data_IF_607429638267
#
_entry.id   IF_607429638267
#
_cell.length_a   1.000
_cell.length_b   1.000
_cell.length_c   1.000
_cell.angle_alpha   90.00
_cell.angle_beta   90.00
_cell.angle_gamma   90.00
#
_symmetry.space_group_name_H-M   'P 1'
#
loop_
_entity.id
_entity.type
_entity.pdbx_description
1 polymer ?
#
# COMPACT_ATOMS: atom_id res chain seq x y z
N UNK A 1 15.58 1.45 17.01
CA UNK A 1 14.04 1.04 16.64
C UNK A 1 14.54 2.03 15.22
N UNK A 2 14.50 1.62 13.99
CA UNK A 2 14.72 2.60 12.79
C UNK A 2 13.40 2.66 11.84
N UNK A 3 13.35 3.86 11.43
CA UNK A 3 12.19 3.92 10.68
C UNK A 3 12.78 4.93 9.27
N UNK A 4 12.15 4.10 8.38
CA UNK A 4 13.21 4.53 6.76
C UNK A 4 11.18 4.56 6.37
N UNK A 5 11.96 6.03 5.27
CA UNK A 5 10.82 6.97 4.55
C UNK A 5 11.20 6.20 3.21
N UNK A 6 10.22 5.37 2.95
CA UNK A 6 10.60 4.45 1.50
C UNK A 6 10.17 5.38 0.03
N UNK A 7 8.43 5.94 0.24
CA UNK A 7 8.68 6.80 -0.41
C UNK A 7 7.22 7.45 0.04
N UNK A 8 6.96 9.17 -0.85
CA UNK A 8 6.16 9.94 -1.11
C UNK A 8 5.75 10.64 -1.94
N UNK A 9 4.43 11.09 -1.68
CA UNK A 9 4.44 12.39 -2.79
C UNK A 9 5.25 13.66 -3.06
N UNK A 10 6.22 14.04 -2.22
CA UNK A 10 6.70 14.92 -2.94
C UNK A 10 8.24 14.22 -3.67
N UNK A 11 8.09 12.94 -4.11
CA UNK A 11 9.47 11.57 -4.39
C UNK A 11 9.17 11.23 -5.78
N UNK A 12 7.82 12.38 -6.43
CA UNK A 12 7.28 11.78 -8.12
C UNK A 12 6.24 10.65 -7.94
N UNK A 13 6.23 10.57 -6.56
CA UNK A 13 4.64 9.78 -7.05
C UNK A 13 3.66 9.24 -5.81
N UNK A 14 2.03 9.25 -5.78
CA UNK A 14 1.06 9.49 -5.02
C UNK A 14 0.68 8.43 -3.89
N UNK A 15 1.91 8.75 -2.70
CA UNK A 15 1.96 7.78 -2.13
C UNK A 15 2.87 8.26 -0.96
N UNK A 16 2.64 7.17 0.35
CA UNK A 16 3.11 7.54 2.08
C UNK A 16 3.39 6.00 2.30
N UNK A 17 4.54 5.43 1.95
CA UNK A 17 5.12 4.42 2.47
C UNK A 17 6.28 4.45 3.27
N UNK A 18 6.25 3.88 4.22
CA UNK A 18 6.95 3.79 5.63
C UNK A 18 7.18 2.35 6.05
N UNK A 19 8.80 1.86 6.61
CA UNK A 19 9.05 0.89 7.25
C UNK A 19 9.33 1.52 8.51
N UNK A 20 9.14 0.66 9.59
CA UNK A 20 9.30 0.82 11.31
C UNK A 20 10.14 -0.68 11.43
N UNK A 21 11.59 -0.73 12.07
CA UNK A 21 12.01 -2.09 11.99
C UNK A 21 12.34 -1.76 13.39
N UNK A 22 11.93 -2.68 14.76
CA UNK A 22 13.06 -3.43 15.96
C UNK A 22 13.50 -4.39 15.55
N UNK A 23 14.20 -4.65 16.71
CA UNK A 23 14.99 -5.69 16.75
C UNK A 23 14.19 -7.45 16.51
N UNK A 24 12.75 -6.93 16.87
CA UNK A 24 12.08 -8.10 16.71
C UNK A 24 10.52 -8.75 15.22
N UNK A 25 10.93 -7.51 15.44
CA UNK A 25 9.94 -7.20 14.39
C UNK A 25 9.75 -6.06 13.51
N UNK A 26 9.23 -5.94 11.83
CA UNK A 26 8.93 -4.83 10.68
C UNK A 26 8.06 -4.56 10.73
N UNK A 27 7.39 -3.34 10.32
CA UNK A 27 6.35 -3.27 9.77
C UNK A 27 6.43 -2.80 8.69
N UNK A 28 5.71 -2.68 7.62
CA UNK A 28 5.27 -2.03 6.23
C UNK A 28 3.69 -1.38 6.32
N UNK A 29 3.99 0.33 6.43
CA UNK A 29 2.91 1.10 6.58
C UNK A 29 2.64 1.17 4.68
N UNK A 30 1.33 1.11 4.34
CA UNK A 30 0.70 1.82 3.23
C UNK A 30 1.88 1.90 1.72
N UNK A 31 2.09 0.13 2.08
CA UNK A 31 2.62 0.11 0.57
C UNK A 31 1.65 -0.13 -1.02
N UNK A 32 1.72 0.97 -1.76
CA UNK A 32 1.36 0.96 -2.84
C UNK A 32 1.63 2.55 -3.85
N UNK A 33 1.34 2.34 -4.82
CA UNK A 33 1.97 3.63 -6.01
C UNK A 33 1.40 3.80 -7.44
N UNK A 34 0.76 5.08 -6.43
CA UNK A 34 -0.87 5.41 -6.90
C UNK A 34 0.02 6.32 -8.60
N UNK A 35 -0.57 6.36 -9.53
CA UNK A 35 -0.13 7.78 -10.78
C UNK A 35 -0.44 9.07 -9.89
N UNK A 36 0.59 10.07 -10.63
CA UNK A 36 0.31 11.52 -10.17
C UNK A 36 -0.55 11.69 -10.96
N UNK A 37 -1.04 13.02 -10.43
CA UNK A 37 -2.18 13.87 -11.08
C UNK A 37 -1.82 14.06 -12.44
N UNK A 38 -2.51 14.44 -13.71
CA UNK A 38 -2.71 14.84 -14.55
C UNK A 38 -1.43 16.37 -14.77
N UNK A 39 -2.31 16.85 -13.92
CA UNK A 39 -1.93 18.33 -13.98
C UNK A 39 -0.87 18.62 -12.97
N UNK A 40 0.14 17.78 -12.92
CA UNK A 40 1.19 17.99 -11.85
C UNK A 40 2.37 17.74 -12.96
N UNK A 41 3.06 18.91 -12.40
CA UNK A 41 4.40 19.86 -13.70
C UNK A 41 5.74 18.48 -14.09
N UNK A 42 5.24 17.58 -14.75
CA UNK A 42 6.46 16.29 -15.25
C UNK A 42 5.53 15.60 -15.89
N UNK A 43 6.53 15.36 -17.10
CA UNK A 43 6.17 14.48 -18.33
C UNK A 43 5.44 13.31 -17.53
N UNK A 44 4.26 12.58 -18.69
CA UNK A 44 4.18 11.67 -18.18
C UNK A 44 5.00 10.64 -18.68
N UNK A 45 6.02 10.28 -19.11
CA UNK A 45 6.97 9.87 -19.09
C UNK A 45 7.72 9.73 -17.71
N UNK A 46 8.13 10.28 -17.38
CA UNK A 46 9.01 10.64 -15.77
C UNK A 46 7.90 10.11 -14.60
N UNK A 47 6.86 10.50 -14.89
CA UNK A 47 5.70 9.83 -13.73
C UNK A 47 6.19 8.54 -13.80
N UNK A 48 5.79 7.88 -15.12
CA UNK A 48 5.53 6.41 -15.01
C UNK A 48 6.90 5.63 -14.50
N UNK A 49 8.28 6.67 -14.64
CA UNK A 49 9.45 5.95 -14.16
C UNK A 49 9.58 6.16 -12.74
N UNK A 50 9.12 7.17 -12.49
CA UNK A 50 8.97 7.49 -10.46
C UNK A 50 8.31 6.31 -10.14
N UNK A 51 7.42 5.99 -11.00
CA UNK A 51 5.98 5.09 -10.41
C UNK A 51 6.55 3.98 -10.16
N UNK A 52 7.58 3.44 -11.18
CA UNK A 52 7.93 2.26 -11.00
C UNK A 52 8.97 1.89 -10.54
N UNK A 53 9.94 3.09 -10.08
CA UNK A 53 11.02 2.78 -9.18
C UNK A 53 10.46 2.56 -7.85
N UNK A 54 9.08 3.70 -7.51
CA UNK A 54 8.65 3.44 -6.26
C UNK A 54 8.09 2.10 -5.92
N UNK A 55 7.99 1.16 -6.79
CA UNK A 55 7.17 -0.37 -6.75
C UNK A 55 8.14 -1.38 -6.63
N UNK A 56 8.95 -0.93 -7.65
CA UNK A 56 10.65 -1.66 -7.07
C UNK A 56 10.89 -1.59 -5.50
N UNK A 57 11.03 -0.49 -5.04
CA UNK A 57 11.81 -0.20 -3.70
C UNK A 57 10.40 -0.52 -2.69
N UNK A 58 9.06 -0.36 -2.68
CA UNK A 58 8.18 -1.28 -2.11
C UNK A 58 8.44 -2.50 -1.94
N UNK A 59 8.50 -3.55 -3.22
CA UNK A 59 8.43 -4.07 -3.48
C UNK A 59 9.87 -5.44 -2.10
N UNK A 60 10.76 -4.50 -2.67
CA UNK A 60 12.06 -5.08 -2.19
C UNK A 60 12.16 -4.82 -0.92
N UNK A 61 11.60 -3.80 -0.10
CA UNK A 61 11.54 -3.64 1.29
C UNK A 61 10.29 -4.18 1.88
N UNK A 62 9.46 -4.59 1.34
CA UNK A 62 8.36 -5.59 1.71
C UNK A 62 8.34 -7.26 1.71
N UNK A 63 9.37 -7.52 1.40
CA UNK A 63 9.60 -8.98 0.90
C UNK A 63 9.40 -9.40 2.25
N UNK A 64 10.20 -8.73 3.32
CA UNK A 64 11.05 -9.04 4.57
C UNK A 64 10.21 -8.97 5.94
N UNK A 65 8.93 -8.11 5.58
CA UNK A 65 7.86 -7.94 6.86
C UNK A 65 7.01 -8.44 6.93
N UNK A 66 7.63 -8.50 8.63
CA UNK A 66 6.68 -9.59 9.22
C UNK A 66 5.22 -8.86 9.53
N UNK A 67 4.75 -7.26 9.58
CA UNK A 67 3.21 -6.84 9.25
C UNK A 67 3.22 -6.12 8.27
N UNK A 68 2.39 -5.78 7.73
CA UNK A 68 1.64 -5.07 7.07
C UNK A 68 0.54 -4.12 6.88
N UNK A 69 0.34 -2.95 7.25
CA UNK A 69 -0.44 -1.89 7.47
C UNK A 69 -1.38 -1.58 6.15
N UNK A 70 -2.53 -1.01 6.22
CA UNK A 70 -3.07 -0.20 5.18
C UNK A 70 -3.89 0.30 6.04
N UNK A 71 -3.67 1.29 5.56
CA UNK A 71 -4.15 2.53 6.97
C UNK A 71 -5.34 3.48 5.97
N UNK A 72 -5.11 3.31 4.83
CA UNK A 72 -6.01 4.02 3.73
C UNK A 72 -6.09 3.25 1.98
N UNK A 73 -7.25 3.64 1.30
CA UNK A 73 -7.49 2.77 0.37
C UNK A 73 -7.36 4.10 -1.04
N UNK A 74 -6.24 4.39 -1.74
CA UNK A 74 -6.42 5.11 -2.88
C UNK A 74 -7.61 4.20 -3.92
N UNK A 75 -8.82 5.43 -4.13
CA UNK A 75 -9.28 4.94 -5.42
C UNK A 75 -9.11 4.71 -6.80
N UNK A 76 -7.95 5.29 -7.09
CA UNK A 76 -7.21 5.38 -8.43
C UNK A 76 -6.61 4.33 -8.76
N UNK A 77 -6.65 3.07 -7.75
CA UNK A 77 -5.97 1.92 -8.27
C UNK A 77 -6.40 0.52 -7.36
N UNK A 78 -7.56 -0.47 -8.26
CA UNK A 78 -8.23 -1.21 -8.18
C UNK A 78 -6.50 -2.55 -7.89
N UNK A 79 -6.42 -2.96 -6.64
CA UNK A 79 -4.93 -3.75 -6.71
C UNK A 79 -5.19 -5.55 -7.95
N UNK A 80 -4.84 -4.77 -8.83
CA UNK A 80 -4.63 -5.84 -10.16
C UNK A 80 -3.62 -6.38 -10.18
N UNK A 81 -3.40 -7.40 -10.03
CA UNK A 81 -2.33 -8.32 -9.53
C UNK A 81 -1.42 -8.13 -10.77
N UNK A 82 -1.03 -7.62 -11.83
CA UNK A 82 -0.55 -7.23 -12.61
C UNK A 82 0.30 -5.63 -12.88
N UNK A 83 1.09 -4.90 -11.54
CA UNK A 83 1.26 -4.14 -11.67
C UNK A 83 2.75 -3.79 -11.98
N UNK A 84 3.79 -3.85 -13.01
CA UNK A 84 4.95 -4.41 -13.32
C UNK A 84 5.58 -3.73 -11.87
N UNK A 85 6.52 -4.28 -11.31
CA UNK A 85 7.11 -4.30 -10.55
C UNK A 85 6.47 -4.58 -9.27
N UNK A 86 5.81 -4.67 -8.72
CA UNK A 86 4.91 -4.39 -7.43
C UNK A 86 3.96 -5.66 -7.26
N UNK A 87 4.12 -7.09 -6.90
CA UNK A 87 3.54 -8.25 -6.74
C UNK A 87 2.92 -8.14 -5.07
N UNK A 88 1.77 -7.82 -4.91
CA UNK A 88 1.04 -7.74 -3.80
C UNK A 88 0.62 -9.20 -3.31
N UNK A 89 0.41 -9.91 -4.34
CA UNK A 89 0.53 -11.66 -3.59
C UNK A 89 1.68 -12.26 -2.93
N UNK A 90 2.58 -11.82 -3.25
CA UNK A 90 4.13 -12.30 -2.77
C UNK A 90 4.36 -11.31 -1.83
N UNK A 91 3.99 -9.47 -1.54
CA UNK A 91 4.18 -8.82 -0.42
C UNK A 91 3.13 -9.66 0.73
N UNK A 92 1.87 -9.56 0.72
CA UNK A 92 1.13 -10.05 1.32
C UNK A 92 0.92 -11.74 2.06
N UNK A 93 1.71 -12.50 1.52
CA UNK A 93 1.81 -13.77 1.90
C UNK A 93 2.63 -13.93 3.05
N UNK A 94 2.01 -15.06 3.96
CA UNK A 94 3.10 -14.80 5.36
C UNK A 94 2.95 -14.15 6.80
N UNK A 95 2.55 -12.49 5.70
CA UNK A 95 2.61 -11.57 6.79
C UNK A 95 1.08 -11.35 7.22
N UNK A 96 1.59 -10.30 8.75
CA UNK A 96 0.30 -10.55 9.36
C UNK A 96 0.16 -9.14 8.89
N UNK A 97 -1.46 -9.40 8.46
CA UNK A 97 -2.31 -7.84 7.55
C UNK A 97 -2.71 -7.51 8.46
N UNK A 98 -2.99 -5.91 8.43
CA UNK A 98 -3.54 -5.57 8.88
C UNK A 98 -4.11 -3.91 8.23
N UNK A 99 -5.37 -3.94 7.98
CA UNK A 99 -6.55 -2.83 7.36
C UNK A 99 -7.70 -2.39 8.05
N UNK A 100 -7.09 -0.78 7.76
CA UNK A 100 -8.90 -0.04 8.61
C UNK A 100 -9.94 -0.79 7.86
N UNK A 101 -11.03 -0.89 8.99
CA UNK A 101 -12.61 -1.64 8.49
C UNK A 101 -12.87 -0.38 7.08
N UNK A 102 -13.32 -1.31 6.06
CA UNK A 102 -13.98 -0.74 5.14
C UNK A 102 -15.42 -0.18 5.71
N UNK A 103 -16.13 -1.02 6.78
CA UNK A 103 -17.29 -0.63 6.95
C UNK A 103 -17.47 0.17 7.93
N UNK A 104 -16.72 0.62 8.73
CA UNK A 104 -17.01 1.90 9.62
C UNK A 104 -15.91 3.41 8.98
N UNK A 105 -16.56 4.44 8.88
CA UNK A 105 -16.77 6.13 8.30
C UNK A 105 -17.10 5.92 7.31
N UNK A 106 -17.96 5.33 6.18
CA UNK A 106 -18.52 4.76 5.00
C UNK A 106 -18.53 6.54 4.37
N UNK A 107 -17.53 6.76 3.18
CA UNK A 107 -18.46 7.71 2.33
C UNK A 107 -18.75 6.86 1.31
N UNK A 108 -19.55 7.38 -0.09
CA UNK A 108 -19.96 6.85 -1.34
C UNK A 108 -19.18 6.48 -2.13
N UNK A 109 -17.79 6.67 -1.90
CA UNK A 109 -16.52 6.60 -2.72
C UNK A 109 -16.11 5.06 -2.43
N UNK A 110 -16.83 4.14 -1.34
CA UNK A 110 -15.99 3.08 -0.67
C UNK A 110 -16.80 1.63 -0.82
N UNK A 111 -17.58 1.62 -2.14
CA UNK A 111 -18.08 0.38 -2.85
C UNK A 111 -16.66 -0.40 -3.25
N UNK A 112 -15.61 0.43 -3.53
CA UNK A 112 -14.44 -0.39 -4.68
C UNK A 112 -13.78 -0.99 -3.09
N UNK A 113 -14.24 -0.29 -2.25
CA UNK A 113 -12.96 -0.86 -0.93
C UNK A 113 -13.55 -2.23 -0.29
N UNK A 114 -14.97 -2.09 -0.36
CA UNK A 114 -15.07 -3.37 0.32
C UNK A 114 -15.07 -4.61 -0.73
N UNK A 115 -14.70 -4.52 -2.00
CA UNK A 115 -14.21 -5.36 -2.92
C UNK A 115 -12.85 -5.70 -2.95
N UNK A 116 -12.19 -4.60 -2.40
CA UNK A 116 -10.47 -4.85 -2.62
C UNK A 116 -10.48 -5.60 -0.91
N UNK A 117 -11.00 -5.28 -0.01
CA UNK A 117 -10.97 -6.24 0.80
C UNK A 117 -11.60 -7.46 1.14
N UNK A 118 -12.07 -7.62 0.25
CA UNK A 118 -12.26 -9.39 -0.55
C UNK A 118 -11.85 -9.63 -1.03
N UNK A 119 -11.06 -8.79 -2.11
CA UNK A 119 -9.97 -9.60 -2.83
C UNK A 119 -8.35 -9.76 -2.42
N UNK A 120 -8.19 -9.06 -1.08
CA UNK A 120 -6.96 -9.19 -0.11
C UNK A 120 -7.84 -10.46 0.08
N UNK A 121 -9.18 -11.10 0.79
CA UNK A 121 -9.09 -11.81 1.92
C UNK A 121 -9.16 -13.31 1.01
N UNK A 122 -9.30 -13.33 -0.07
CA UNK A 122 -9.68 -14.20 -1.08
C UNK A 122 -8.51 -14.65 -1.29
N UNK A 123 -7.02 -14.12 -1.56
CA UNK A 123 -5.96 -13.95 -2.36
C UNK A 123 -4.66 -14.22 -0.72
N UNK A 124 -5.06 -13.35 0.32
CA UNK A 124 -4.02 -13.75 0.98
C UNK A 124 -4.60 -15.19 1.81
N UNK A 125 -3.24 -15.75 2.09
CA UNK A 125 -3.36 -16.94 3.19
C UNK A 125 -3.29 -16.56 4.48
N UNK A 126 -3.40 -15.50 4.69
CA UNK A 126 -2.89 -15.07 5.72
C UNK A 126 -3.70 -14.30 7.10
N UNK A 127 -3.91 -14.42 7.79
CA UNK A 127 -5.28 -14.07 8.86
C UNK A 127 -4.72 -12.59 8.49
N UNK A 128 -6.41 -12.13 8.08
CA UNK A 128 -6.50 -10.44 8.16
C UNK A 128 -6.98 -10.10 8.92
N UNK A 129 -6.40 -8.91 10.42
CA UNK A 129 -6.62 -8.30 11.34
C UNK A 129 -7.35 -6.79 10.62
N UNK A 130 -8.61 -6.82 11.50
CA UNK A 130 -8.98 -5.20 10.86
C UNK A 130 -8.97 -4.10 12.00
N UNK A 131 -8.61 -3.03 11.69
CA UNK A 131 -8.12 -2.05 12.69
C UNK A 131 -9.33 -0.93 12.67
N UNK A 132 -9.31 -0.82 13.80
CA UNK A 132 -10.43 0.54 13.83
C UNK A 132 -9.71 1.90 14.13
N UNK A 133 -8.99 2.49 13.50
CA UNK A 133 -8.68 4.11 12.77
C UNK A 133 -9.42 5.08 12.93
N UNK A 134 -9.91 5.76 14.07
CA UNK A 134 -10.36 6.92 14.18
C UNK A 134 -9.45 7.84 14.05
N UNK A 135 -9.70 8.63 12.76
CA UNK A 135 -8.99 10.24 12.47
C UNK A 135 -9.33 11.21 13.09
N UNK A 136 -9.05 11.19 14.19
CA UNK A 136 -9.29 12.41 15.10
C UNK A 136 -8.88 13.77 14.13
#
# INVERSE_FOLDING_TARGET
>A
MEVDLIWFDSMGAKSTCTKAVTRDTSILIDPGAAAMQPSYPMSDEKKNEYRNRERRKIQEEGNDADHIIISHYHYDHHFMPDFAHLDFEKLFRGVNLWIKDPNRWINYSHWAKIELTRQLSLRSSSPIRRMNLEMG
#
